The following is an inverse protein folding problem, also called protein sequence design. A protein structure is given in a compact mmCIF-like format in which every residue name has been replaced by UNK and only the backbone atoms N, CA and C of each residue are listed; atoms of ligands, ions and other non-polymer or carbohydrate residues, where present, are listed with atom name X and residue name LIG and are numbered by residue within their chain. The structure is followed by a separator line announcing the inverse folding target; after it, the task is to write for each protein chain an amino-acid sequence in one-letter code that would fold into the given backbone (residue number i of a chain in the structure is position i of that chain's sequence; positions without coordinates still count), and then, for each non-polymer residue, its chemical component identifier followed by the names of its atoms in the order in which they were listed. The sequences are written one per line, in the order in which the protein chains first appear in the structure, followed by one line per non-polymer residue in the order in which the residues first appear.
data_IF_856588326195
#
_entry.id   IF_856588326195
#
_cell.length_a   1.000
_cell.length_b   1.000
_cell.length_c   1.000
_cell.angle_alpha   90.00
_cell.angle_beta   90.00
_cell.angle_gamma   90.00
#
_symmetry.space_group_name_H-M   'P 1'
#
loop_
_entity.id
_entity.type
_entity.pdbx_description
1 polymer ?
#
# COMPACT_ATOMS: atom_id res chain seq x y z
N UNK A 1 14.13 1.92 -9.48
CA UNK A 1 13.90 1.91 -8.43
C UNK A 1 14.81 3.50 -7.65
N UNK A 2 14.18 4.90 -7.55
CA UNK A 2 14.87 6.36 -7.37
C UNK A 2 14.53 6.62 -5.59
N UNK A 3 15.35 6.39 -4.63
CA UNK A 3 14.85 6.81 -3.61
C UNK A 3 14.85 8.45 -3.10
N UNK A 4 13.87 9.26 -3.00
CA UNK A 4 14.10 10.36 -3.20
C UNK A 4 14.22 11.33 -1.46
N UNK A 5 15.11 12.00 -1.88
CA UNK A 5 15.35 12.44 -0.56
C UNK A 5 15.22 13.73 -0.73
N UNK A 6 14.86 14.95 0.36
CA UNK A 6 14.68 16.29 -0.04
C UNK A 6 16.00 17.29 0.13
N UNK A 7 16.02 17.95 -0.71
CA UNK A 7 17.77 18.67 -0.81
C UNK A 7 17.31 19.56 0.39
N UNK A 8 16.32 20.06 0.72
CA UNK A 8 16.26 20.59 2.35
C UNK A 8 15.09 19.79 3.22
N UNK A 9 15.74 19.28 4.04
CA UNK A 9 14.56 18.51 4.81
C UNK A 9 14.03 19.21 6.39
N UNK A 10 12.85 19.30 6.19
CA UNK A 10 12.22 20.41 6.83
C UNK A 10 12.55 19.10 8.41
N UNK A 11 12.50 18.60 8.42
CA UNK A 11 12.92 17.25 10.23
C UNK A 11 13.92 16.82 9.79
N UNK A 12 14.43 16.22 11.04
CA UNK A 12 15.60 15.16 11.26
C UNK A 12 15.44 13.67 10.28
N UNK A 13 16.39 13.59 9.54
CA UNK A 13 16.15 12.22 8.96
C UNK A 13 15.52 11.14 9.80
N UNK A 14 15.73 10.91 10.61
CA UNK A 14 14.78 10.08 12.08
C UNK A 14 13.48 10.39 11.33
N UNK A 15 13.22 11.40 11.64
CA UNK A 15 11.56 12.12 11.36
C UNK A 15 11.12 12.36 9.92
N UNK A 16 11.58 11.46 8.96
CA UNK A 16 11.64 11.61 7.72
C UNK A 16 11.37 10.43 7.12
N UNK A 17 10.02 9.66 6.27
CA UNK A 17 10.09 8.99 5.63
C UNK A 17 10.13 8.69 4.67
N UNK A 18 11.38 8.02 3.70
CA UNK A 18 11.61 7.99 2.14
C UNK A 18 10.35 7.57 1.45
N UNK A 19 10.50 8.09 0.61
CA UNK A 19 9.73 7.43 -0.56
C UNK A 19 10.36 7.15 -1.60
N UNK A 20 9.92 5.42 -1.96
CA UNK A 20 10.87 4.80 -3.31
C UNK A 20 9.95 4.85 -4.27
N UNK A 21 10.49 6.16 -5.65
CA UNK A 21 9.18 5.94 -6.65
C UNK A 21 9.97 5.11 -7.54
N UNK A 22 9.11 4.62 -8.33
CA UNK A 22 8.97 3.37 -9.82
C UNK A 22 9.04 4.81 -10.96
N UNK A 23 9.87 4.00 -11.56
CA UNK A 23 9.36 4.93 -13.50
C UNK A 23 8.06 4.60 -13.50
N UNK A 24 7.96 5.41 -14.61
CA UNK A 24 6.25 5.04 -14.94
C UNK A 24 6.33 3.99 -15.71
N UNK A 25 6.91 3.02 -16.08
CA UNK A 25 6.64 1.76 -16.60
C UNK A 25 6.24 0.61 -15.64
N UNK A 26 6.95 0.86 -14.87
CA UNK A 26 7.28 -0.07 -13.54
C UNK A 26 5.68 -0.37 -12.55
N UNK A 27 5.22 1.43 -13.17
CA UNK A 27 3.91 1.76 -12.56
C UNK A 27 2.93 1.08 -12.79
N UNK A 28 2.99 1.06 -14.03
CA UNK A 28 2.15 0.04 -15.18
C UNK A 28 2.00 -1.32 -14.41
N UNK A 29 3.05 -1.95 -14.60
CA UNK A 29 3.52 -3.59 -14.18
C UNK A 29 3.28 -3.77 -12.75
N UNK A 30 3.42 -2.56 -11.60
CA UNK A 30 2.55 -3.08 -10.26
C UNK A 30 0.98 -2.89 -10.13
N UNK A 31 0.24 -1.92 -11.14
CA UNK A 31 -1.09 -2.02 -11.29
C UNK A 31 -1.72 -3.10 -12.02
N UNK A 32 -1.09 -3.47 -12.83
CA UNK A 32 -1.13 -5.01 -13.75
C UNK A 32 -0.85 -5.89 -12.58
N UNK A 33 0.00 -6.33 -11.68
CA UNK A 33 0.17 -7.09 -11.04
C UNK A 33 -0.41 -7.29 -9.90
N UNK A 34 -1.12 -5.96 -9.54
CA UNK A 34 -1.87 -6.20 -8.27
C UNK A 34 -3.15 -6.33 -8.58
N UNK A 35 -3.95 -6.36 -9.79
CA UNK A 35 -5.19 -6.01 -10.16
C UNK A 35 -5.60 -8.19 -10.13
N UNK A 36 -4.67 -8.81 -10.90
CA UNK A 36 -4.44 -10.23 -10.70
C UNK A 36 -3.60 -10.43 -9.68
N UNK A 37 -2.94 -9.94 -8.60
CA UNK A 37 -2.83 -10.73 -7.15
C UNK A 37 -3.91 -10.78 -6.52
N UNK A 38 -5.26 -9.70 -6.34
CA UNK A 38 -5.64 -9.33 -5.74
C UNK A 38 -6.79 -10.40 -6.02
N UNK A 39 -7.06 -10.98 -7.26
CA UNK A 39 -8.28 -11.63 -7.46
C UNK A 39 -7.67 -12.59 -7.75
N UNK A 40 -6.52 -13.44 -7.22
CA UNK A 40 -6.17 -14.72 -6.50
C UNK A 40 -6.03 -14.58 -4.91
N UNK A 41 -5.91 -13.46 -4.43
CA UNK A 41 -5.99 -13.78 -2.87
C UNK A 41 -7.51 -13.68 -2.56
N UNK A 42 -8.31 -13.26 -3.22
CA UNK A 42 -10.14 -13.26 -2.75
C UNK A 42 -10.41 -14.59 -2.95
N UNK A 43 -10.39 -15.07 -4.27
CA UNK A 43 -10.52 -16.22 -5.11
C UNK A 43 -10.21 -17.61 -4.30
N UNK A 44 -9.62 -16.86 -3.20
CA UNK A 44 -8.39 -18.14 -2.67
C UNK A 44 -9.02 -18.11 -0.66
N UNK A 45 -9.90 -16.96 -0.81
CA UNK A 45 -10.08 -16.39 0.75
C UNK A 45 -8.42 -16.62 1.67
N UNK A 46 -7.72 -15.78 1.17
CA UNK A 46 -6.36 -15.67 1.59
C UNK A 46 -6.05 -14.55 2.87
N UNK A 47 -6.72 -13.52 2.44
CA UNK A 47 -7.03 -12.50 3.69
C UNK A 47 -7.86 -12.89 4.54
N UNK A 48 -7.52 -12.81 5.82
CA UNK A 48 -8.90 -12.95 7.51
C UNK A 48 -9.59 -11.82 6.72
N UNK A 49 -10.62 -12.13 7.55
CA UNK A 49 -11.85 -10.74 7.69
C UNK A 49 -11.51 -10.11 9.11
N UNK A 50 -10.77 -9.99 9.96
CA UNK A 50 -9.80 -9.23 10.93
C UNK A 50 -8.82 -8.32 10.05
N UNK A 51 -8.73 -8.59 8.96
CA UNK A 51 -7.53 -7.26 7.98
C UNK A 51 -8.77 -6.71 7.59
N UNK A 52 -8.31 -5.64 8.30
CA UNK A 52 -8.47 -4.00 7.57
C UNK A 52 -7.55 -3.24 6.71
N UNK A 53 -8.01 -2.01 6.03
CA UNK A 53 -7.50 -1.33 5.57
C UNK A 53 -7.05 -1.67 3.99
N UNK A 54 -7.22 -1.04 2.72
CA UNK A 54 -6.71 -1.08 1.15
C UNK A 54 -7.29 -2.25 1.11
N UNK A 55 -8.37 -2.92 1.18
CA UNK A 55 -9.47 -4.37 0.96
C UNK A 55 -11.22 -3.38 1.26
N UNK A 56 -11.45 -3.52 -0.53
CA UNK A 56 -13.03 -3.44 -0.64
C UNK A 56 -13.73 -3.57 0.23
N UNK A 57 -14.78 -2.74 0.43
CA UNK A 57 -15.54 -2.69 2.11
C UNK A 57 -15.24 -2.57 3.02
N UNK A 58 -13.85 -3.17 3.31
CA UNK A 58 -13.40 -2.46 4.39
C UNK A 58 -12.69 -0.87 5.06
N UNK A 59 -13.39 -0.74 5.95
CA UNK A 59 -13.19 0.89 6.81
C UNK A 59 -12.42 1.18 8.03
N UNK A 60 -11.85 1.89 8.33
CA UNK A 60 -11.48 2.51 9.52
C UNK A 60 -12.63 1.92 10.26
N UNK A 61 -13.58 2.31 10.32
CA UNK A 61 -15.41 2.45 11.16
C UNK A 61 -15.27 0.72 11.50
N UNK A 62 -15.20 0.04 10.26
CA UNK A 62 -15.14 -1.71 10.12
C UNK A 62 -14.37 -1.94 11.15
N UNK A 63 -13.29 -1.69 11.34
CA UNK A 63 -12.24 -2.26 12.17
C UNK A 63 -12.50 -1.62 13.86
N UNK A 64 -12.97 -0.47 14.36
CA UNK A 64 -12.98 -0.29 15.65
C UNK A 64 -14.44 -0.70 16.14
N UNK A 65 -15.40 -1.12 15.43
CA UNK A 65 -17.04 -1.76 15.87
C UNK A 65 -16.59 -3.09 15.94
N UNK A 66 -15.68 -3.60 15.43
CA UNK A 66 -15.10 -5.42 15.38
C UNK A 66 -14.03 -5.70 16.48
N UNK A 67 -14.16 -4.48 17.10
CA UNK A 67 -13.55 -5.01 18.71
C UNK A 67 -14.36 -4.84 19.69
#
# INVERSE_FOLDING_TARGET
MVILAKKEPICTPDATRPISLLDCHLKVIEKLFLSRFLKVLNDRGLLPDNQSGFRANHRLQSRVLLL
#
